data_IF_406829158230
#
_entry.id   IF_406829158230
#
_cell.length_a   1.000
_cell.length_b   1.000
_cell.length_c   1.000
_cell.angle_alpha   90.00
_cell.angle_beta   90.00
_cell.angle_gamma   90.00
#
_symmetry.space_group_name_H-M   'P 1'
#
loop_
_entity.id
_entity.type
_entity.pdbx_description
1 polymer ?
#
# COMPACT_ATOMS: atom_id res chain seq x y z
N UNK A 1 14.87 2.89 -7.33
CA UNK A 1 15.68 3.61 -6.10
C UNK A 1 14.76 3.05 -5.06
N UNK A 2 15.12 1.91 -4.03
CA UNK A 2 14.64 2.07 -3.11
C UNK A 2 15.43 2.33 -1.73
N UNK A 3 14.66 2.15 -0.52
CA UNK A 3 14.85 2.75 1.07
C UNK A 3 14.17 1.81 1.69
N UNK A 4 14.43 0.66 2.46
CA UNK A 4 13.29 0.58 3.47
C UNK A 4 14.27 0.88 4.76
N UNK A 5 13.17 1.46 5.36
CA UNK A 5 13.26 2.36 6.55
C UNK A 5 12.68 1.40 7.85
N UNK A 6 13.23 1.65 9.28
CA UNK A 6 13.51 1.44 10.02
C UNK A 6 12.92 2.59 11.24
N UNK A 7 12.33 3.34 11.79
CA UNK A 7 11.99 4.09 12.30
C UNK A 7 11.07 4.16 13.79
N UNK A 8 12.29 4.09 14.95
CA UNK A 8 11.96 3.85 16.24
C UNK A 8 10.92 5.12 16.52
N UNK A 9 10.98 6.54 15.78
CA UNK A 9 10.93 7.88 15.78
C UNK A 9 10.16 8.27 15.55
N UNK A 10 9.30 7.75 14.58
CA UNK A 10 7.98 8.29 13.32
C UNK A 10 7.65 7.07 13.15
N UNK A 11 6.34 6.58 14.33
CA UNK A 11 5.56 5.42 14.01
C UNK A 11 4.87 5.50 13.09
N UNK A 12 4.00 4.85 11.83
CA UNK A 12 3.73 4.47 11.02
C UNK A 12 3.83 4.79 9.63
N UNK A 13 4.97 5.08 9.91
CA UNK A 13 5.66 5.17 8.30
C UNK A 13 5.77 3.71 7.79
N UNK A 14 5.85 3.72 6.51
CA UNK A 14 5.65 2.67 5.98
C UNK A 14 6.92 2.12 5.46
N UNK A 15 7.08 0.87 5.53
CA UNK A 15 8.30 0.18 5.35
C UNK A 15 9.00 0.26 4.30
N UNK A 16 9.20 0.90 3.07
CA UNK A 16 9.45 1.01 1.81
C UNK A 16 9.25 2.28 1.38
N UNK A 17 9.90 2.75 1.01
CA UNK A 17 10.12 4.24 0.08
C UNK A 17 10.64 3.76 -1.71
N UNK A 18 10.00 3.98 -2.78
CA UNK A 18 10.68 4.12 -4.16
C UNK A 18 10.78 5.19 -4.55
N UNK A 19 11.64 5.45 -5.52
CA UNK A 19 11.61 6.74 -6.52
C UNK A 19 11.80 5.81 -8.12
N UNK A 20 11.22 6.01 -8.93
CA UNK A 20 11.31 5.60 -10.31
C UNK A 20 11.01 7.02 -10.98
N UNK A 21 11.30 6.87 -12.37
CA UNK A 21 10.85 7.89 -13.45
C UNK A 21 10.37 9.31 -12.82
N UNK A 22 10.98 9.87 -11.67
CA UNK A 22 10.54 10.87 -11.29
C UNK A 22 9.18 10.76 -9.90
N UNK A 23 8.94 9.50 -10.24
CA UNK A 23 7.62 9.02 -9.00
C UNK A 23 8.14 8.24 -7.81
N UNK A 24 8.05 9.26 -6.70
CA UNK A 24 7.88 8.56 -5.44
C UNK A 24 7.01 7.78 -4.99
N UNK A 25 6.98 6.87 -4.15
CA UNK A 25 6.25 6.20 -3.79
C UNK A 25 6.53 5.93 -2.50
N UNK A 26 5.86 4.97 -1.63
CA UNK A 26 5.25 4.15 -0.01
C UNK A 26 4.58 3.12 -0.30
N UNK A 27 5.22 2.13 0.34
CA UNK A 27 4.86 0.80 0.42
C UNK A 27 4.81 0.14 1.61
N UNK A 28 3.91 -0.48 2.60
CA UNK A 28 3.52 -1.37 3.42
C UNK A 28 3.05 -2.60 3.20
N UNK A 29 4.33 -3.45 3.79
CA UNK A 29 4.08 -4.63 3.44
C UNK A 29 3.40 -5.71 4.58
N UNK A 30 2.53 -6.32 3.85
CA UNK A 30 1.72 -7.22 5.08
C UNK A 30 1.56 -8.42 4.45
N UNK A 31 0.81 -9.62 5.14
CA UNK A 31 0.76 -10.84 4.83
C UNK A 31 -0.38 -11.20 5.63
N UNK A 32 -1.28 -11.69 4.82
CA UNK A 32 -2.98 -11.82 5.14
C UNK A 32 -2.71 -13.33 5.74
N UNK A 33 -3.14 -14.06 6.79
CA UNK A 33 -3.29 -15.04 7.39
C UNK A 33 -4.48 -15.86 7.42
N UNK A 34 -4.46 -16.99 7.04
CA UNK A 34 -6.20 -17.72 6.30
C UNK A 34 -6.83 -17.99 7.62
N UNK A 35 -6.16 -18.40 8.76
CA UNK A 35 -7.09 -18.56 10.00
C UNK A 35 -7.24 -16.51 10.87
N UNK A 36 -7.45 -15.69 10.25
CA UNK A 36 -7.48 -14.85 10.62
C UNK A 36 -8.70 -14.14 9.74
N UNK A 37 -9.66 -12.66 10.32
CA UNK A 37 -10.65 -11.96 9.45
C UNK A 37 -10.06 -11.56 8.44
N UNK A 38 -11.08 -11.16 7.49
CA UNK A 38 -10.32 -10.54 6.04
C UNK A 38 -9.63 -9.31 6.14
N UNK A 39 -9.65 -8.87 7.33
CA UNK A 39 -8.80 -7.63 7.79
C UNK A 39 -7.32 -7.78 7.38
N UNK A 40 -7.27 -6.59 7.08
CA UNK A 40 -5.28 -6.53 7.72
C UNK A 40 -4.82 -5.95 8.31
N UNK A 41 -4.03 -6.44 9.16
CA UNK A 41 -3.53 -6.08 10.19
C UNK A 41 -2.46 -4.54 10.01
N UNK A 42 -3.11 -3.36 10.39
CA UNK A 42 -2.92 -2.18 10.18
C UNK A 42 -3.17 -1.52 11.73
N UNK A 43 -2.13 -1.15 12.52
CA UNK A 43 -2.16 -0.53 13.37
C UNK A 43 -2.61 1.13 13.12
N UNK A 44 -3.29 1.67 14.38
CA UNK A 44 -3.61 3.05 14.25
C UNK A 44 -3.27 4.06 13.68
N UNK A 45 -1.61 3.87 14.07
CA UNK A 45 -0.85 5.06 13.45
C UNK A 45 -0.46 4.71 12.24
N UNK A 46 0.05 3.20 11.69
CA UNK A 46 -0.22 3.22 9.99
C UNK A 46 -1.48 3.51 9.67
N UNK A 47 -2.77 3.66 9.94
CA UNK A 47 -4.05 3.84 9.20
C UNK A 47 -4.01 5.70 9.34
N UNK A 48 -3.07 6.26 9.83
CA UNK A 48 -3.36 7.72 10.07
C UNK A 48 -2.37 8.57 9.10
N UNK A 49 -0.97 7.76 9.41
CA UNK A 49 -0.02 8.18 8.23
C UNK A 49 -0.23 7.73 6.64
N UNK A 50 -1.26 6.77 6.65
CA UNK A 50 -1.67 6.59 5.23
C UNK A 50 -2.87 7.67 4.88
N UNK A 51 -3.40 7.82 5.65
CA UNK A 51 -4.92 8.78 5.53
C UNK A 51 -4.48 10.24 5.50
N UNK A 52 -3.63 10.56 6.17
CA UNK A 52 -3.05 11.78 6.03
C UNK A 52 -2.18 12.01 4.72
N UNK A 53 -1.19 11.12 4.38
CA UNK A 53 -0.21 11.58 3.50
C UNK A 53 -0.86 10.97 2.20
N UNK A 54 -1.66 10.49 1.97
CA UNK A 54 -2.82 10.42 0.58
C UNK A 54 -4.10 11.63 0.28
N UNK A 55 -4.40 12.21 1.51
CA UNK A 55 -5.16 13.56 1.90
C UNK A 55 -4.04 14.40 1.27
N UNK A 56 -2.75 14.61 1.38
CA UNK A 56 -1.67 15.78 0.47
C UNK A 56 -1.78 14.99 -0.81
N UNK A 57 -2.32 14.43 -1.48
CA UNK A 57 -2.00 13.90 -2.94
C UNK A 57 -0.37 13.14 -2.97
N UNK A 58 -0.28 12.57 -1.65
CA UNK A 58 0.54 11.41 -1.61
C UNK A 58 0.63 10.27 -2.04
N UNK A 59 1.64 9.50 -2.52
CA UNK A 59 1.28 7.93 -3.16
C UNK A 59 1.80 7.02 -2.61
N UNK A 60 0.85 6.49 -1.48
CA UNK A 60 1.30 5.29 -0.84
C UNK A 60 0.35 4.13 -0.98
N UNK A 61 0.79 2.96 -0.53
CA UNK A 61 0.03 1.96 -0.97
C UNK A 61 0.43 0.69 0.34
N UNK A 62 -0.99 -0.90 0.21
CA UNK A 62 -0.75 -1.45 0.93
C UNK A 62 -0.06 -2.84 -0.23
N UNK A 63 0.90 -3.92 -0.10
CA UNK A 63 0.79 -4.68 -0.57
C UNK A 63 0.91 -6.08 -0.04
N UNK A 64 -0.16 -6.94 -0.23
CA UNK A 64 -0.67 -7.54 0.42
C UNK A 64 -0.61 -9.03 0.27
N UNK A 65 0.56 -10.03 0.44
CA UNK A 65 0.81 -11.60 0.45
C UNK A 65 -0.58 -12.00 0.72
N UNK A 66 -1.35 -12.73 0.15
CA UNK A 66 -2.29 -13.79 0.44
C UNK A 66 -1.49 -15.67 0.12
N UNK A 67 -0.32 -16.03 0.88
CA UNK A 67 0.33 -16.85 0.57
C UNK A 67 -1.35 -18.24 0.61
N UNK A 68 -2.02 -18.40 1.06
CA UNK A 68 -3.05 -19.59 0.56
C UNK A 68 -3.55 -19.58 -0.76
N UNK A 69 -3.84 -18.68 -1.24
CA UNK A 69 -4.65 -18.22 -2.58
C UNK A 69 -3.30 -17.86 -3.51
N UNK A 70 -1.91 -17.59 -3.19
CA UNK A 70 -1.02 -17.43 -3.90
C UNK A 70 -1.11 -16.33 -4.56
N UNK A 71 -1.68 -15.55 -4.06
CA UNK A 71 -1.73 -13.94 -4.66
C UNK A 71 -1.62 -12.42 -3.95
N UNK A 72 -0.75 -11.81 -4.47
CA UNK A 72 -0.30 -10.57 -4.13
C UNK A 72 -1.59 -9.13 -4.77
N UNK A 73 -2.03 -8.67 -3.68
CA UNK A 73 -2.83 -7.58 -3.61
C UNK A 73 -2.22 -6.09 -3.16
N UNK A 74 -2.40 -4.87 -4.28
CA UNK A 74 -2.27 -3.64 -4.10
C UNK A 74 -3.62 -2.92 -3.59
N UNK A 75 -3.22 -2.35 -2.22
CA UNK A 75 -4.76 -1.21 -1.49
C UNK A 75 -3.91 0.20 -1.64
N UNK A 76 -4.65 1.05 -2.62
CA UNK A 76 -4.36 2.30 -2.30
C UNK A 76 -4.46 2.85 -0.75
N UNK A 77 -3.36 3.98 -0.08
CA UNK A 77 -3.22 4.10 1.23
C UNK A 77 -4.63 4.89 1.58
N UNK A 78 -5.07 5.51 0.81
CA UNK A 78 -6.77 6.28 1.17
C UNK A 78 -7.61 5.00 1.42
N UNK A 79 -7.57 3.80 1.79
CA UNK A 79 -8.25 2.66 1.88
C UNK A 79 -7.82 1.92 3.24
N UNK A 80 -6.89 2.61 3.90
CA UNK A 80 -6.24 1.89 5.04
C UNK A 80 -7.60 1.47 6.19
N UNK A 81 -8.16 2.48 6.60
CA UNK A 81 -9.27 2.68 7.77
C UNK A 81 -10.07 1.56 7.03
N UNK A 82 -10.56 1.34 5.69
CA UNK A 82 -11.32 0.47 5.34
C UNK A 82 -10.93 -1.34 5.07
N UNK A 83 -9.73 -1.34 4.65
CA UNK A 83 -8.88 -2.51 4.73
C UNK A 83 -8.77 -3.33 6.44
N UNK A 84 -8.35 -2.12 7.33
CA UNK A 84 -8.05 -2.47 8.81
C UNK A 84 -8.86 -2.74 9.18
N UNK A 85 -10.27 -2.68 8.68
CA UNK A 85 -12.05 -2.69 9.42
C UNK A 85 -12.64 -3.44 8.79
N UNK A 86 -12.13 -4.27 7.79
CA UNK A 86 -13.08 -5.67 7.17
C UNK A 86 -13.08 -6.29 8.11
N UNK A 87 -14.47 -7.34 7.93
CA UNK A 87 -14.94 -8.32 8.69
C UNK A 87 -15.54 -9.53 7.66
N UNK A 88 -15.24 -10.39 8.29
CA UNK A 88 -16.35 -11.94 7.10
C UNK A 88 -17.31 -11.70 6.89
N UNK A 89 -18.29 -10.61 7.23
CA UNK A 89 -19.54 -10.82 6.73
C UNK A 89 -18.87 -9.34 6.03
N UNK A 90 -18.19 -8.72 5.11
CA UNK A 90 -18.29 -7.87 4.46
C UNK A 90 -17.53 -8.80 3.32
N UNK A 91 -17.31 -9.82 3.23
CA UNK A 91 -17.00 -10.47 2.52
C UNK A 91 -14.90 -9.73 2.11
N UNK A 92 -14.10 -10.68 0.82
CA UNK A 92 -12.93 -10.15 0.53
C UNK A 92 -13.05 -8.70 -0.26
N UNK A 93 -12.11 -7.49 -0.07
CA UNK A 93 -12.14 -6.63 -0.61
C UNK A 93 -11.53 -6.65 -1.93
N UNK A 94 -12.43 -5.86 -2.86
CA UNK A 94 -11.29 -5.58 -4.25
C UNK A 94 -10.40 -4.69 -4.06
N UNK A 95 -9.02 -5.83 -4.25
CA UNK A 95 -8.10 -4.94 -4.79
C UNK A 95 -8.05 -3.53 -5.79
N UNK A 96 -7.27 -2.72 -5.82
CA UNK A 96 -7.07 -1.95 -6.60
C UNK A 96 -5.95 -2.44 -7.78
N UNK A 97 -5.33 -2.96 -7.06
CA UNK A 97 -4.22 -4.87 -8.65
C UNK A 97 -4.26 -5.65 -7.86
N UNK A 98 -4.24 -6.46 -8.51
CA UNK A 98 -4.10 -7.61 -8.08
C UNK A 98 -2.97 -9.30 -9.13
N UNK A 99 -2.55 -9.68 -8.73
CA UNK A 99 -1.52 -11.13 -9.61
C UNK A 99 -1.70 -12.29 -8.83
N UNK A 100 -1.90 -13.12 -9.41
CA UNK A 100 -1.16 -14.53 -8.98
C UNK A 100 0.04 -15.12 -9.44
N UNK A 101 0.35 -16.20 -9.42
CA UNK A 101 1.97 -17.03 -9.59
C UNK A 101 1.55 -17.03 -11.19
N UNK A 102 2.59 -16.73 -11.98
CA UNK A 102 3.62 -16.02 -11.50
C UNK A 102 3.54 -14.65 -11.23
N UNK A 103 3.63 -13.92 -9.94
CA UNK A 103 3.78 -12.68 -9.99
C UNK A 103 4.38 -11.46 -11.03
N UNK A 104 3.29 -11.11 -10.97
CA UNK A 104 3.80 -9.60 -12.10
C UNK A 104 3.96 -8.70 -11.41
N UNK A 105 5.22 -8.66 -10.89
CA UNK A 105 5.81 -7.03 -10.53
C UNK A 105 5.88 -6.08 -10.83
N UNK A 106 6.45 -6.16 -12.18
CA UNK A 106 6.60 -4.94 -13.25
C UNK A 106 5.01 -4.54 -13.59
N UNK A 107 3.89 -5.26 -13.44
CA UNK A 107 2.53 -4.75 -13.55
C UNK A 107 2.37 -3.92 -12.73
N UNK A 108 2.48 -5.00 -11.10
CA UNK A 108 2.27 -3.75 -9.86
C UNK A 108 3.00 -2.65 -9.82
N UNK A 109 4.02 -2.41 -10.00
CA UNK A 109 4.98 -0.89 -10.15
C UNK A 109 4.53 0.30 -11.50
N UNK A 110 3.98 -0.66 -11.96
CA UNK A 110 3.47 0.15 -13.09
C UNK A 110 1.84 0.67 -12.74
N UNK A 111 1.15 0.03 -12.00
CA UNK A 111 0.63 0.51 -11.69
C UNK A 111 0.27 1.48 -10.49
N UNK A 112 1.42 1.24 -9.26
CA UNK A 112 1.62 2.60 -8.75
C UNK A 112 1.90 3.96 -9.30
N UNK A 113 2.71 3.05 -10.47
CA UNK A 113 3.18 4.83 -10.96
C UNK A 113 2.83 5.31 -11.71
N UNK A 114 1.53 4.65 -12.58
CA UNK A 114 0.31 5.50 -13.07
C UNK A 114 -0.61 5.94 -12.69
N UNK A 115 -0.82 5.96 -11.20
CA UNK A 115 -1.53 6.12 -10.49
C UNK A 115 -0.75 7.99 -9.38
N UNK A 116 0.26 7.92 -9.80
CA UNK A 116 0.85 9.60 -9.60
C UNK A 116 1.29 10.38 -10.39
N UNK A 117 1.41 11.30 -9.69
CA UNK A 117 2.10 12.33 -11.04
C UNK A 117 3.35 12.68 -10.24
N UNK A 118 4.06 13.04 -11.63
CA UNK A 118 5.41 13.71 -11.56
C UNK A 118 5.28 14.81 -10.69
N UNK A 119 5.93 14.97 -9.90
CA UNK A 119 6.49 16.52 -8.94
C UNK A 119 7.04 17.21 -9.83
N UNK A 120 6.26 18.33 -10.47
CA UNK A 120 7.27 19.37 -11.09
C UNK A 120 6.89 20.71 -10.58
N UNK A 121 7.23 22.04 -10.88
CA UNK A 121 7.71 23.42 -10.35
C UNK A 121 6.23 23.71 -10.23
N UNK A 122 5.18 23.88 -11.21
CA UNK A 122 4.13 24.09 -11.01
C UNK A 122 3.21 23.35 -9.46
N UNK A 123 3.89 22.53 -9.31
CA UNK A 123 3.23 21.41 -8.29
C UNK A 123 4.27 22.12 -6.86
N UNK A 124 4.94 22.52 -6.89
CA UNK A 124 6.13 22.85 -5.60
C UNK A 124 5.47 24.32 -5.29
N UNK A 125 4.31 25.19 -6.18
CA UNK A 125 3.81 26.43 -5.33
C UNK A 125 3.00 26.84 -5.50
#
# INVERSE_FOLDING_TARGET
FWTRLESWSSPGVPDLHGILDGHAFWLELKVHRLNSLNKIALRPHQIAWQIRYSGESGNVWNLVGHPSSRTINIFHGSRAMEIAGQTEKDGPLSPDWSSGIPYDWAGAINHILSSSSPITREDEV
#
